data_IF_350906677443
#
_entry.id   IF_350906677443
#
_cell.length_a   1.000
_cell.length_b   1.000
_cell.length_c   1.000
_cell.angle_alpha   90.00
_cell.angle_beta   90.00
_cell.angle_gamma   90.00
#
_symmetry.space_group_name_H-M   'P 1'
#
loop_
_entity.id
_entity.type
_entity.pdbx_description
1 polymer ?
#
# COMPACT_ATOMS: atom_id res chain seq x y z
N UNK A 1 -14.72 -7.68 15.52
CA UNK A 1 -15.40 -8.17 13.65
C UNK A 1 -14.17 -8.60 13.22
N UNK A 2 -14.43 -9.60 13.11
CA UNK A 2 -13.33 -10.32 12.28
C UNK A 2 -13.28 -10.58 10.39
N UNK A 3 -12.87 -9.47 10.13
CA UNK A 3 -12.44 -9.10 8.89
C UNK A 3 -13.16 -10.40 7.79
N UNK A 4 -14.66 -10.51 7.01
CA UNK A 4 -15.00 -11.18 6.67
C UNK A 4 -14.07 -11.19 5.23
N UNK A 5 -13.00 -11.60 4.93
CA UNK A 5 -12.24 -11.49 3.63
C UNK A 5 -12.96 -12.85 2.83
N UNK A 6 -14.20 -11.84 2.23
CA UNK A 6 -14.74 -12.44 0.87
C UNK A 6 -13.55 -12.35 -0.54
N UNK A 7 -12.55 -12.83 -0.14
CA UNK A 7 -12.11 -13.89 -1.59
C UNK A 7 -12.44 -14.04 -2.94
N UNK A 8 -13.30 -13.10 -3.24
CA UNK A 8 -14.05 -13.52 -4.36
C UNK A 8 -12.90 -13.74 -5.47
N UNK A 9 -11.99 -15.00 -5.07
CA UNK A 9 -11.55 -15.76 -6.65
C UNK A 9 -12.72 -16.28 -7.48
N UNK A 10 -12.59 -15.73 -8.92
CA UNK A 10 -13.92 -16.20 -9.39
C UNK A 10 -13.07 -17.44 -9.83
N UNK A 11 -14.28 -18.87 -9.46
CA UNK A 11 -14.13 -20.31 -9.10
C UNK A 11 -13.92 -20.76 -10.56
N UNK A 12 -12.89 -20.61 -11.14
CA UNK A 12 -12.22 -21.27 -12.62
C UNK A 12 -11.36 -22.53 -11.44
N UNK A 13 -11.75 -23.78 -11.48
CA UNK A 13 -10.93 -24.81 -11.12
C UNK A 13 -9.63 -24.96 -11.40
N UNK A 14 -8.76 -24.20 -12.31
CA UNK A 14 -7.45 -23.93 -12.91
C UNK A 14 -7.19 -22.59 -11.89
N UNK A 15 -7.64 -21.70 -11.31
CA UNK A 15 -6.84 -20.61 -11.08
C UNK A 15 -6.72 -20.95 -9.53
N UNK A 16 -7.43 -21.66 -8.44
CA UNK A 16 -6.90 -22.21 -7.61
C UNK A 16 -5.37 -23.04 -7.08
N UNK A 17 -5.36 -24.04 -8.51
CA UNK A 17 -3.95 -24.82 -8.05
C UNK A 17 -2.85 -23.92 -8.78
N UNK A 18 -3.54 -22.72 -9.48
CA UNK A 18 -2.16 -21.47 -9.80
C UNK A 18 -1.60 -21.05 -8.48
N UNK A 19 -3.03 -20.44 -7.87
CA UNK A 19 -2.38 -19.80 -5.93
C UNK A 19 -1.80 -20.78 -5.75
N UNK A 20 -1.87 -21.61 -5.56
CA UNK A 20 -1.37 -22.53 -4.53
C UNK A 20 0.64 -22.47 -5.01
N UNK A 21 0.64 -22.73 -6.13
CA UNK A 21 1.97 -22.90 -6.94
C UNK A 21 2.64 -21.26 -6.19
N UNK A 22 1.99 -20.23 -6.67
CA UNK A 22 2.16 -19.39 -6.24
C UNK A 22 2.73 -19.01 -4.74
N UNK A 23 1.66 -19.68 -4.20
CA UNK A 23 1.94 -19.83 -2.44
C UNK A 23 3.46 -20.01 -2.04
N UNK A 24 3.79 -21.51 -2.68
CA UNK A 24 4.94 -22.73 -2.26
C UNK A 24 6.13 -21.27 -3.06
N UNK A 25 6.01 -20.67 -4.16
CA UNK A 25 7.08 -19.75 -4.41
C UNK A 25 7.38 -19.04 -3.69
N UNK A 26 6.36 -17.89 -3.28
CA UNK A 26 6.41 -16.88 -2.58
C UNK A 26 7.22 -17.30 -1.34
N UNK A 27 7.06 -18.46 -0.70
CA UNK A 27 7.46 -18.54 0.35
C UNK A 27 9.02 -18.93 0.52
N UNK A 28 9.67 -19.81 -0.42
CA UNK A 28 10.83 -19.80 -0.75
C UNK A 28 11.87 -18.90 -1.11
N UNK A 29 10.78 -17.64 -2.05
CA UNK A 29 11.63 -16.38 -2.27
C UNK A 29 11.71 -15.22 -1.17
N UNK A 30 10.40 -15.32 -0.58
CA UNK A 30 10.82 -14.59 1.53
C UNK A 30 11.75 -14.97 1.87
N UNK A 31 12.03 -16.24 2.00
CA UNK A 31 12.89 -16.47 3.15
C UNK A 31 14.23 -16.21 2.56
N UNK A 32 14.83 -16.38 1.15
CA UNK A 32 15.78 -16.09 0.42
C UNK A 32 15.94 -14.61 0.68
N UNK A 33 15.13 -13.81 0.28
CA UNK A 33 15.24 -12.04 0.18
C UNK A 33 15.31 -11.91 2.01
N UNK A 34 14.53 -12.23 2.78
CA UNK A 34 14.78 -12.38 4.34
C UNK A 34 16.25 -12.55 5.09
N UNK A 35 16.95 -13.26 3.90
CA UNK A 35 18.41 -13.95 4.70
C UNK A 35 19.34 -12.44 3.93
N UNK A 36 18.79 -11.76 2.79
CA UNK A 36 19.65 -11.03 2.34
C UNK A 36 19.26 -9.54 2.51
N UNK A 37 18.61 -9.25 2.90
CA UNK A 37 17.95 -7.71 3.61
C UNK A 37 17.50 -7.52 4.39
N UNK A 38 17.65 -6.41 5.25
CA UNK A 38 17.09 -5.64 6.81
C UNK A 38 14.80 -6.04 6.65
N UNK A 39 14.60 -6.52 7.35
CA UNK A 39 13.58 -5.92 7.37
C UNK A 39 13.03 -5.10 7.38
N UNK A 40 12.10 -3.90 6.40
CA UNK A 40 12.11 -2.65 6.74
C UNK A 40 10.64 -2.29 5.81
N UNK A 41 10.35 -1.13 6.28
CA UNK A 41 8.95 -0.82 4.86
C UNK A 41 9.34 -0.60 3.42
N UNK A 42 10.85 -0.16 3.45
CA UNK A 42 11.22 -0.11 1.75
C UNK A 42 11.75 -1.55 1.43
N UNK A 43 12.24 -2.54 1.89
CA UNK A 43 12.56 -3.72 1.95
C UNK A 43 11.28 -4.75 1.46
N UNK A 44 10.12 -4.24 2.35
CA UNK A 44 9.37 -5.08 2.01
C UNK A 44 8.49 -4.52 1.03
N UNK A 45 8.60 -3.33 0.71
CA UNK A 45 7.84 -2.80 -0.79
C UNK A 45 8.69 -3.06 -2.29
N UNK A 46 9.79 -3.26 -1.78
CA UNK A 46 10.82 -3.54 -2.95
C UNK A 46 10.80 -4.64 -2.91
N UNK A 47 10.79 -5.92 -2.17
CA UNK A 47 10.06 -7.10 -2.38
C UNK A 47 9.22 -7.86 -3.69
N UNK A 48 8.20 -7.00 -2.96
CA UNK A 48 6.40 -7.15 -4.20
C UNK A 48 7.27 -6.32 -5.53
N UNK A 49 7.74 -5.32 -5.59
CA UNK A 49 8.25 -4.97 -6.62
C UNK A 49 8.96 -5.60 -7.45
N UNK A 50 9.98 -6.51 -7.42
CA UNK A 50 10.98 -7.44 -7.95
C UNK A 50 10.03 -8.66 -8.49
N UNK A 51 9.56 -8.75 -7.44
CA UNK A 51 8.45 -9.97 -7.44
C UNK A 51 7.11 -10.27 -8.44
N UNK A 52 6.77 -8.74 -8.61
CA UNK A 52 5.38 -7.97 -9.37
C UNK A 52 4.81 -9.79 -10.44
N UNK A 53 5.76 -9.69 -10.83
CA UNK A 53 5.41 -10.39 -12.46
C UNK A 53 5.56 -12.09 -11.93
N UNK A 54 6.49 -13.12 -11.05
CA UNK A 54 6.31 -13.91 -10.47
C UNK A 54 5.10 -14.51 -9.72
N UNK A 55 4.97 -13.29 -8.75
CA UNK A 55 3.53 -12.92 -7.76
C UNK A 55 2.39 -12.61 -8.44
N UNK A 56 1.62 -12.66 -9.05
CA UNK A 56 0.83 -12.04 -9.58
C UNK A 56 -0.49 -11.71 -8.78
N UNK A 57 -0.95 -12.60 -8.00
CA UNK A 57 -1.73 -12.66 -7.66
C UNK A 57 -1.80 -11.81 -6.19
N UNK A 58 -0.75 -12.80 -5.64
CA UNK A 58 -0.21 -12.05 -4.13
C UNK A 58 0.02 -10.82 -3.89
N UNK A 59 1.13 -10.11 -5.36
CA UNK A 59 1.40 -8.66 -5.30
C UNK A 59 -0.03 -7.85 -5.49
N UNK A 60 -1.21 -8.70 -6.06
CA UNK A 60 -2.18 -7.57 -6.77
C UNK A 60 -2.69 -7.47 -4.56
N UNK A 61 -2.65 -8.15 -3.87
CA UNK A 61 -2.93 -8.38 -2.06
C UNK A 61 -1.99 -7.44 -1.26
N UNK A 62 -0.77 -7.46 -1.14
CA UNK A 62 -0.24 -6.89 -0.93
C UNK A 62 0.27 -5.16 -1.38
N UNK A 63 0.21 -5.44 -2.44
CA UNK A 63 -0.09 -3.97 -3.05
C UNK A 63 -1.29 -3.15 -2.27
N UNK A 64 -2.48 -4.02 -2.15
CA UNK A 64 -3.84 -3.38 -1.44
C UNK A 64 -3.68 -2.82 0.39
N UNK A 65 -2.69 -3.80 0.85
CA UNK A 65 -2.90 -3.82 2.26
C UNK A 65 -1.36 -3.17 2.57
N UNK A 66 -0.67 -3.57 2.10
CA UNK A 66 0.74 -2.35 2.56
C UNK A 66 0.89 -0.99 2.07
N UNK A 67 0.43 -0.65 1.11
CA UNK A 67 0.36 1.11 0.54
C UNK A 67 -0.52 1.59 1.68
N UNK A 68 -1.15 0.96 2.34
CA UNK A 68 -2.50 1.71 3.26
C UNK A 68 -1.44 2.17 4.79
N UNK A 69 -1.42 2.98 5.04
CA UNK A 69 -1.27 4.10 6.75
C UNK A 69 -1.29 2.95 7.57
N UNK A 70 -0.96 2.22 8.44
CA UNK A 70 -1.77 1.60 9.34
C UNK A 70 -1.99 2.98 10.39
N UNK A 71 -2.21 4.14 10.44
CA UNK A 71 -2.68 5.58 11.35
C UNK A 71 -2.80 6.25 10.31
N UNK A 72 -4.30 6.96 11.14
CA UNK A 72 -4.27 8.23 10.62
C UNK A 72 -3.60 9.45 10.70
N UNK A 73 -2.09 9.34 11.81
CA UNK A 73 -1.29 10.47 11.64
C UNK A 73 -0.97 10.80 10.41
N UNK A 74 -0.89 9.87 9.12
CA UNK A 74 -0.34 10.88 8.16
C UNK A 74 -1.45 12.22 7.42
N UNK A 75 -2.99 11.98 7.63
CA UNK A 75 -3.86 12.56 7.54
C UNK A 75 -4.06 13.60 8.50
N UNK A 76 -3.83 13.29 9.73
CA UNK A 76 -3.82 14.30 10.88
C UNK A 76 -2.35 15.25 10.48
N UNK A 77 -1.58 15.17 10.06
CA UNK A 77 -0.36 15.67 9.78
C UNK A 77 -0.84 16.87 8.66
N UNK A 78 -1.54 16.15 7.59
CA UNK A 78 -2.16 17.02 6.30
C UNK A 78 -2.82 17.69 6.62
N UNK A 79 -4.23 17.27 7.91
CA UNK A 79 -5.21 18.26 8.12
C UNK A 79 -4.29 19.93 9.08
N UNK A 80 -3.57 19.47 9.51
CA UNK A 80 -2.53 20.45 10.66
C UNK A 80 -2.12 21.08 9.54
N UNK A 81 -1.36 20.73 8.72
CA UNK A 81 -0.87 21.60 7.77
C UNK A 81 -1.91 22.39 6.76
N UNK A 82 -2.71 21.80 6.49
CA UNK A 82 -4.09 22.32 5.55
C UNK A 82 -4.45 23.83 6.82
N UNK A 83 -5.38 23.35 7.86
CA UNK A 83 -5.44 24.64 8.61
C UNK A 83 -4.43 25.62 9.19
N UNK A 84 -3.35 25.45 9.16
CA UNK A 84 -1.84 26.18 8.95
C UNK A 84 -1.79 27.14 7.72
N UNK A 85 -2.19 26.69 7.02
CA UNK A 85 -2.09 27.11 5.31
C UNK A 85 -4.04 28.15 5.52
N UNK A 86 -4.68 27.40 5.81
CA UNK A 86 -5.71 28.28 5.19
C UNK A 86 -5.97 28.62 6.46
N UNK A 87 -4.96 29.50 7.38
CA UNK A 87 -5.52 30.62 8.20
C UNK A 87 -5.37 32.17 7.78
N UNK A 88 -6.46 32.93 7.25
CA UNK A 88 -6.75 34.17 6.89
C UNK A 88 -5.91 35.13 7.13
N UNK A 89 -5.42 35.34 8.62
CA UNK A 89 -4.45 36.24 9.25
C UNK A 89 -2.99 36.32 8.07
N UNK A 90 -2.83 35.00 7.55
CA UNK A 90 -1.37 35.21 6.51
C UNK A 90 -1.84 34.71 4.86
N UNK A 91 -3.11 34.00 4.33
CA UNK A 91 -3.13 33.80 3.48
C UNK A 91 -4.53 34.42 2.69
N UNK A 92 -4.61 35.50 1.83
CA UNK A 92 -5.72 35.44 0.74
C UNK A 92 -5.63 34.63 -0.25
N UNK A 93 -5.74 33.33 0.39
CA UNK A 93 -5.95 32.12 -0.68
C UNK A 93 -7.25 31.95 -1.47
N UNK A 94 -7.25 32.18 -2.47
CA UNK A 94 -8.87 31.35 -3.20
C UNK A 94 -8.70 29.94 -2.77
N UNK A 95 -10.31 29.12 -2.68
CA UNK A 95 -10.35 27.50 -2.27
C UNK A 95 -9.49 27.07 -3.54
N UNK A 96 -9.66 27.24 -4.82
CA UNK A 96 -8.86 26.55 -5.82
C UNK A 96 -7.17 26.55 -5.90
N UNK A 97 -6.43 27.66 -5.29
CA UNK A 97 -5.00 27.68 -4.76
C UNK A 97 -4.91 27.32 -4.01
N UNK A 98 -5.76 27.05 -2.51
CA UNK A 98 -5.19 26.46 -1.22
C UNK A 98 -5.59 24.72 -1.65
N UNK A 99 -6.20 24.47 -2.35
CA UNK A 99 -6.63 23.08 -2.68
C UNK A 99 -5.05 22.51 -3.62
N UNK A 100 -4.82 23.58 -4.51
CA UNK A 100 -3.75 23.07 -5.55
C UNK A 100 -2.40 22.86 -4.96
N UNK A 101 -2.12 23.99 -3.83
CA UNK A 101 -1.62 24.06 -2.92
C UNK A 101 -1.11 22.88 -2.16
N UNK A 102 -2.22 22.54 -1.10
CA UNK A 102 -2.31 21.27 -0.83
C UNK A 102 -1.90 20.13 -1.65
N UNK A 103 -2.17 20.07 -2.76
CA UNK A 103 -1.77 19.32 -3.57
C UNK A 103 -0.20 18.99 -4.07
N UNK A 104 0.35 20.05 -3.99
CA UNK A 104 1.42 20.09 -4.55
C UNK A 104 2.77 20.11 -3.10
N UNK A 105 2.31 20.10 -2.47
CA UNK A 105 3.07 20.02 -0.68
C UNK A 105 2.94 18.54 -0.39
#
# INVERSE_FOLDING_TARGET
ELFNIDIVLENNGGTRATIIEELYTYRSLANQYKSKNKPNTLSCLAFWKIYEFTLPYLFKLAKRHICKPATSVAAEAAFSTASYIARRERSRLSVKNFEATMFLK
#
